data_IF_337522852371
#
_entry.id   IF_337522852371
#
_cell.length_a   1.000
_cell.length_b   1.000
_cell.length_c   1.000
_cell.angle_alpha   90.00
_cell.angle_beta   90.00
_cell.angle_gamma   90.00
#
_symmetry.space_group_name_H-M   'P 1'
#
loop_
_entity.id
_entity.type
_entity.pdbx_description
1 polymer ?
#
# COMPACT_ATOMS: atom_id res chain seq x y z
N UNK A 1 -3.56 32.18 -44.75
CA UNK A 1 -4.25 31.47 -45.37
C UNK A 1 -4.69 30.33 -44.85
N UNK A 2 -3.82 29.52 -44.15
CA UNK A 2 -4.43 28.07 -43.36
C UNK A 2 -5.06 28.58 -41.87
N UNK A 3 -4.71 29.67 -41.00
CA UNK A 3 -5.32 30.00 -39.90
C UNK A 3 -6.89 29.93 -40.07
N UNK A 4 -7.25 30.82 -41.11
CA UNK A 4 -8.57 30.98 -41.69
C UNK A 4 -9.68 29.46 -42.44
N UNK A 5 -8.74 28.59 -43.01
CA UNK A 5 -9.65 27.24 -43.21
C UNK A 5 -9.46 26.40 -41.78
N UNK A 6 -8.45 26.59 -40.99
CA UNK A 6 -8.68 26.07 -39.51
C UNK A 6 -9.91 26.31 -39.36
N UNK A 7 -10.08 27.77 -38.86
CA UNK A 7 -11.14 28.23 -38.46
C UNK A 7 -12.62 27.91 -38.77
N UNK A 8 -12.53 27.80 -40.48
CA UNK A 8 -13.63 27.56 -41.16
C UNK A 8 -14.22 26.14 -40.80
N UNK A 9 -12.98 24.68 -41.19
CA UNK A 9 -13.39 23.75 -40.84
C UNK A 9 -13.85 22.96 -39.20
N UNK A 10 -13.42 23.92 -38.25
CA UNK A 10 -14.13 24.03 -37.09
C UNK A 10 -15.38 24.02 -36.65
N UNK A 11 -15.35 25.55 -37.39
CA UNK A 11 -16.89 25.64 -37.52
C UNK A 11 -17.85 25.45 -38.12
N UNK A 12 -17.82 24.32 -39.54
CA UNK A 12 -18.39 23.71 -40.22
C UNK A 12 -19.10 22.46 -39.47
N UNK A 13 -17.86 21.68 -38.72
CA UNK A 13 -17.45 20.57 -37.83
C UNK A 13 -18.60 21.26 -37.18
N UNK A 14 -18.50 22.52 -36.22
CA UNK A 14 -19.67 22.55 -34.84
C UNK A 14 -21.05 22.52 -35.29
N UNK A 15 -21.04 23.64 -36.38
CA UNK A 15 -22.83 22.97 -36.67
C UNK A 15 -23.00 22.06 -37.39
N UNK A 16 -21.94 20.84 -38.01
CA UNK A 16 -22.28 19.46 -38.48
C UNK A 16 -22.68 18.79 -37.15
N UNK A 17 -22.01 19.00 -35.99
CA UNK A 17 -22.57 18.41 -35.01
C UNK A 17 -24.04 18.91 -34.11
N UNK A 18 -24.04 20.16 -34.16
CA UNK A 18 -25.93 20.22 -33.98
C UNK A 18 -26.45 20.57 -34.57
N UNK A 19 -26.20 19.97 -36.33
CA UNK A 19 -27.60 19.52 -37.02
C UNK A 19 -27.75 17.90 -37.05
N UNK A 20 -26.91 17.46 -36.76
CA UNK A 20 -26.83 15.53 -36.38
C UNK A 20 -26.59 15.83 -35.01
N UNK A 21 -27.95 15.87 -33.60
CA UNK A 21 -27.88 16.37 -32.15
C UNK A 21 -27.81 14.32 -31.99
N UNK A 22 -28.19 13.91 -32.61
CA UNK A 22 -28.30 12.41 -31.64
C UNK A 22 -27.30 11.26 -32.57
N UNK A 23 -26.59 11.69 -33.36
CA UNK A 23 -25.26 11.07 -33.79
C UNK A 23 -24.60 11.29 -32.98
N UNK A 24 -24.08 12.62 -33.23
CA UNK A 24 -22.90 13.74 -32.56
C UNK A 24 -23.18 13.38 -30.48
N UNK A 25 -24.12 13.30 -30.10
CA UNK A 25 -24.58 12.69 -29.20
C UNK A 25 -23.97 10.93 -28.83
N UNK A 26 -24.51 10.44 -29.66
CA UNK A 26 -23.83 8.94 -29.38
C UNK A 26 -22.06 8.93 -29.32
N UNK A 27 -21.18 9.51 -30.73
CA UNK A 27 -20.06 9.54 -30.66
C UNK A 27 -19.48 10.14 -29.79
N UNK A 28 -19.74 11.45 -28.79
CA UNK A 28 -19.89 12.15 -27.54
C UNK A 28 -19.85 10.64 -26.33
N UNK A 29 -20.88 9.64 -26.32
CA UNK A 29 -20.82 9.16 -25.49
C UNK A 29 -20.05 8.06 -25.24
N UNK A 30 -19.42 7.49 -26.43
CA UNK A 30 -18.84 6.43 -26.81
C UNK A 30 -17.33 7.06 -26.47
N UNK A 31 -16.85 7.86 -26.59
CA UNK A 31 -15.60 8.66 -26.51
C UNK A 31 -15.74 8.95 -24.91
N UNK A 32 -16.96 9.08 -24.23
CA UNK A 32 -16.75 9.53 -22.94
C UNK A 32 -16.24 8.51 -22.27
N UNK A 33 -17.44 6.99 -22.09
CA UNK A 33 -17.20 6.12 -21.63
C UNK A 33 -15.73 5.69 -21.93
N UNK A 34 -15.18 5.76 -23.25
CA UNK A 34 -13.93 5.02 -22.68
C UNK A 34 -12.70 5.57 -22.35
N UNK A 35 -13.01 6.98 -22.18
CA UNK A 35 -11.78 7.97 -21.19
C UNK A 35 -12.57 7.75 -19.59
N UNK A 36 -13.82 7.62 -19.81
CA UNK A 36 -14.23 6.84 -18.01
C UNK A 36 -13.97 5.91 -17.46
N UNK A 37 -13.82 4.55 -18.38
CA UNK A 37 -13.23 3.88 -18.29
C UNK A 37 -11.72 3.45 -17.97
N UNK A 38 -10.63 4.13 -18.93
CA UNK A 38 -9.54 4.35 -18.75
C UNK A 38 -9.02 5.48 -17.72
N UNK A 39 -9.84 6.18 -17.55
CA UNK A 39 -9.57 7.24 -16.09
C UNK A 39 -10.39 6.43 -15.04
N UNK A 40 -11.22 5.17 -14.61
CA UNK A 40 -11.29 4.78 -13.45
C UNK A 40 -10.24 3.94 -12.96
N UNK A 41 -9.82 3.15 -14.11
CA UNK A 41 -8.62 2.29 -14.64
C UNK A 41 -7.46 2.51 -13.66
N UNK A 42 -6.98 4.08 -13.98
CA UNK A 42 -5.96 4.95 -13.87
C UNK A 42 -5.67 5.10 -12.38
N UNK A 43 -7.47 5.72 -11.93
CA UNK A 43 -7.75 6.05 -10.22
C UNK A 43 -7.36 5.13 -9.71
N UNK A 44 -7.58 3.66 -9.98
CA UNK A 44 -7.79 2.74 -9.06
C UNK A 44 -6.27 2.17 -9.00
N UNK A 45 -5.16 2.24 -10.36
CA UNK A 45 -3.95 2.11 -10.10
C UNK A 45 -2.63 2.65 -9.33
N UNK A 46 -3.34 3.91 -9.51
CA UNK A 46 -2.43 5.19 -8.82
C UNK A 46 -3.02 4.73 -7.08
N UNK A 47 -4.51 4.82 -6.56
CA UNK A 47 -4.92 4.44 -4.93
C UNK A 47 -4.23 2.80 -5.16
N UNK A 48 -3.77 1.94 -5.48
CA UNK A 48 -2.91 0.93 -5.61
C UNK A 48 -2.03 0.98 -4.80
N UNK A 49 -1.24 1.76 -4.92
CA UNK A 49 0.25 2.08 -3.97
C UNK A 49 -0.29 2.24 -2.58
N UNK A 50 -1.44 2.58 -2.13
CA UNK A 50 -2.63 2.81 -0.83
C UNK A 50 -3.10 1.91 -0.26
N UNK A 51 -3.42 1.41 -1.49
CA UNK A 51 -3.74 0.01 -1.06
C UNK A 51 -3.36 -1.11 -0.79
N UNK A 52 -2.07 -1.41 -1.31
CA UNK A 52 -0.69 -2.24 -0.83
C UNK A 52 -0.38 -1.66 0.86
N UNK A 53 -0.38 -0.96 0.99
CA UNK A 53 -0.27 -0.34 2.32
C UNK A 53 -1.33 -1.07 3.74
N UNK A 54 -2.80 -1.17 2.95
CA UNK A 54 -4.08 -1.95 3.55
C UNK A 54 -3.54 -3.38 3.70
N UNK A 55 -3.26 -3.46 2.37
CA UNK A 55 -2.88 -5.34 2.07
C UNK A 55 -1.61 -5.53 2.58
N UNK A 56 -0.67 -5.13 1.77
CA UNK A 56 0.33 -5.35 2.97
C UNK A 56 0.57 -4.10 3.78
N UNK A 57 0.19 -4.72 5.08
CA UNK A 57 1.05 -4.59 6.12
C UNK A 57 2.38 -5.38 5.50
N UNK A 58 3.18 -4.57 6.29
CA UNK A 58 4.80 -5.14 5.34
C UNK A 58 4.69 -6.31 5.89
N UNK A 59 5.84 -7.01 4.94
CA UNK A 59 5.52 -8.74 5.23
C UNK A 59 6.59 -8.54 6.26
N UNK A 60 5.83 -8.51 7.57
CA UNK A 60 6.94 -8.87 9.17
C UNK A 60 6.72 -10.19 8.94
N UNK A 61 8.53 -10.58 9.23
CA UNK A 61 8.54 -11.67 9.60
C UNK A 61 9.32 -11.96 10.74
N UNK A 62 8.34 -12.31 11.88
CA UNK A 62 8.99 -12.36 13.36
C UNK A 62 9.76 -13.17 13.40
N UNK A 63 11.22 -13.01 13.57
CA UNK A 63 12.36 -14.08 13.56
C UNK A 63 12.24 -14.19 15.71
N UNK A 64 11.83 -14.95 15.76
CA UNK A 64 12.12 -15.45 17.30
C UNK A 64 13.55 -16.01 17.77
N UNK A 65 13.96 -15.43 19.01
CA UNK A 65 14.84 -15.66 19.00
C UNK A 65 15.20 -16.79 20.16
N UNK A 66 16.44 -17.95 20.47
CA UNK A 66 16.19 -18.47 21.38
C UNK A 66 16.52 -17.66 22.61
N UNK A 67 16.31 -18.46 24.08
CA UNK A 67 16.55 -17.80 25.19
C UNK A 67 18.31 -17.48 25.92
N UNK A 68 19.34 -18.23 25.05
CA UNK A 68 20.44 -18.20 25.41
C UNK A 68 21.32 -18.12 24.72
N UNK A 69 21.15 -17.27 23.86
CA UNK A 69 21.72 -16.67 22.82
C UNK A 69 23.19 -15.53 22.94
N UNK A 70 23.80 -15.08 22.88
CA UNK A 70 24.98 -14.71 23.40
C UNK A 70 24.87 -13.24 22.38
N UNK A 71 25.11 -12.22 22.84
CA UNK A 71 25.27 -10.94 22.75
C UNK A 71 25.94 -10.48 21.21
N UNK A 72 27.02 -11.42 21.10
CA UNK A 72 27.82 -11.47 19.87
C UNK A 72 27.73 -12.43 19.09
N UNK A 73 26.74 -13.96 19.00
CA UNK A 73 26.06 -14.08 17.96
C UNK A 73 24.52 -13.32 17.96
N UNK A 74 23.82 -12.65 18.74
CA UNK A 74 22.77 -11.56 18.34
C UNK A 74 22.94 -10.97 17.29
N UNK A 75 24.32 -10.44 17.44
CA UNK A 75 25.25 -9.23 16.23
C UNK A 75 25.01 -9.69 15.25
N UNK A 76 25.71 -11.02 15.18
CA UNK A 76 26.12 -11.77 14.13
C UNK A 76 24.69 -12.16 12.97
N UNK A 77 23.69 -12.59 13.84
CA UNK A 77 22.23 -12.72 13.50
C UNK A 77 21.92 -11.59 12.56
N UNK A 78 21.63 -10.36 13.11
CA UNK A 78 21.34 -9.35 12.85
C UNK A 78 22.09 -9.07 11.44
N UNK A 79 23.42 -9.14 11.26
CA UNK A 79 24.26 -8.29 10.09
C UNK A 79 23.65 -9.78 8.48
N UNK A 80 23.37 -10.65 8.88
CA UNK A 80 23.13 -11.95 8.39
C UNK A 80 21.62 -11.48 7.85
N UNK A 81 20.90 -11.22 8.31
CA UNK A 81 19.39 -10.72 8.39
C UNK A 81 19.60 -9.87 7.29
N UNK A 82 20.27 -8.30 7.41
CA UNK A 82 20.22 -7.15 7.07
C UNK A 82 21.20 -7.71 5.30
N UNK A 83 22.01 -8.63 5.27
CA UNK A 83 22.58 -8.79 3.85
C UNK A 83 21.32 -9.18 3.15
N UNK A 84 20.70 -9.80 3.30
CA UNK A 84 19.57 -10.35 1.89
C UNK A 84 18.75 -8.86 1.30
N UNK A 85 18.86 -8.84 0.00
CA UNK A 85 18.19 -7.70 -0.74
C UNK A 85 16.56 -7.32 -0.37
N UNK A 86 16.04 -8.75 -0.09
CA UNK A 86 14.38 -8.58 0.32
C UNK A 86 14.60 -7.89 2.01
N UNK A 87 15.42 -7.67 2.58
CA UNK A 87 14.88 -7.14 4.05
C UNK A 87 15.38 -5.46 4.03
N UNK A 88 13.88 -4.60 3.94
CA UNK A 88 14.50 -3.05 4.25
C UNK A 88 14.53 -2.64 5.08
N UNK A 89 14.15 -3.01 6.14
CA UNK A 89 14.53 -3.06 7.87
C UNK A 89 14.72 -3.94 8.84
N UNK A 90 14.89 -3.88 10.16
CA UNK A 90 15.17 -5.17 10.88
C UNK A 90 15.17 -4.31 12.33
N UNK A 91 14.16 -5.04 13.78
CA UNK A 91 13.68 -3.86 14.47
C UNK A 91 13.89 -5.09 15.65
N UNK A 92 14.87 -4.99 16.76
CA UNK A 92 15.43 -5.40 17.40
C UNK A 92 14.00 -5.36 18.69
N UNK A 93 13.30 -6.50 18.97
CA UNK A 93 12.22 -6.70 20.28
C UNK A 93 12.55 -6.96 21.37
N UNK A 94 13.00 -6.18 22.22
CA UNK A 94 13.38 -6.90 23.76
C UNK A 94 12.23 -8.02 24.23
N UNK A 95 12.43 -8.98 25.22
CA UNK A 95 11.28 -9.93 26.08
C UNK A 95 10.11 -8.83 26.72
N UNK A 96 10.80 -7.68 27.15
CA UNK A 96 10.06 -6.98 28.26
C UNK A 96 9.03 -6.13 27.03
N UNK A 97 9.28 -5.29 25.76
CA UNK A 97 8.76 -5.06 25.34
C UNK A 97 7.91 -5.66 24.52
N UNK A 98 8.31 -6.96 23.82
CA UNK A 98 7.15 -7.82 23.05
C UNK A 98 5.95 -8.06 24.16
N UNK A 99 6.23 -8.29 25.68
CA UNK A 99 5.20 -8.09 26.40
C UNK A 99 4.20 -6.93 26.63
N UNK A 100 4.93 -5.96 26.84
CA UNK A 100 3.96 -4.65 26.48
C UNK A 100 3.51 -4.13 25.67
N UNK A 101 3.47 -4.96 24.47
CA UNK A 101 3.06 -4.83 22.92
C UNK A 101 1.82 -6.05 22.79
N UNK A 102 2.00 -7.00 23.57
CA UNK A 102 0.63 -8.07 23.52
C UNK A 102 -0.03 -7.76 24.24
N UNK A 103 0.66 -6.79 26.09
CA UNK A 103 -0.55 -6.19 26.69
C UNK A 103 -1.17 -5.08 26.37
N UNK A 104 -0.58 -3.87 25.45
CA UNK A 104 -1.56 -3.19 24.54
C UNK A 104 -2.57 -3.75 23.34
N UNK A 105 -2.14 -4.47 22.88
CA UNK A 105 -2.65 -5.14 21.43
C UNK A 105 -3.81 -6.08 22.19
N UNK A 106 -4.29 -7.02 23.16
CA UNK A 106 -5.04 -7.92 24.06
C UNK A 106 -6.21 -7.11 24.57
N UNK A 107 -5.76 -5.23 25.30
CA UNK A 107 -6.32 -4.16 25.58
C UNK A 107 -7.16 -4.60 27.12
N UNK A 108 -6.98 -5.63 27.00
CA UNK A 108 -7.87 -6.50 28.64
C UNK A 108 -6.77 -5.84 29.90
N UNK A 109 -7.33 -5.59 30.72
CA UNK A 109 -6.38 -4.75 32.12
C UNK A 109 -5.73 -5.79 32.60
N UNK A 110 -4.81 -5.05 33.45
CA UNK A 110 -3.30 -6.01 34.12
C UNK A 110 -3.69 -7.38 34.80
N UNK A 111 -5.49 -7.55 34.71
CA UNK A 111 -6.04 -9.17 35.92
C UNK A 111 -5.73 -9.36 35.03
N UNK A 112 -5.83 -9.85 33.44
CA UNK A 112 -5.89 -10.98 32.34
C UNK A 112 -4.34 -11.28 32.47
N UNK A 113 -3.21 -10.79 33.00
CA UNK A 113 -1.96 -10.87 32.96
C UNK A 113 -1.45 -11.74 34.14
N UNK A 114 -2.16 -11.57 34.94
CA UNK A 114 -2.13 -11.85 36.71
C UNK A 114 -2.29 -13.77 36.62
N UNK A 115 -0.97 -13.96 36.73
CA UNK A 115 -0.54 -15.33 36.70
C UNK A 115 0.40 -15.95 35.13
N UNK A 116 0.55 -15.31 34.51
CA UNK A 116 1.56 -14.92 33.05
C UNK A 116 3.12 -14.86 33.66
N UNK A 117 4.17 -14.85 33.48
CA UNK A 117 5.33 -15.14 33.57
C UNK A 117 5.77 -14.09 32.91
N UNK A 118 6.17 -12.65 33.40
CA UNK A 118 6.94 -11.71 32.37
C UNK A 118 8.07 -12.10 31.37
N UNK A 119 8.58 -12.99 31.09
CA UNK A 119 9.41 -13.46 30.07
C UNK A 119 8.93 -14.91 29.75
N UNK A 120 7.59 -15.00 29.54
CA UNK A 120 6.92 -15.60 28.44
C UNK A 120 7.29 -15.89 26.62
N UNK A 121 7.67 -14.32 26.64
CA UNK A 121 7.70 -14.18 25.21
C UNK A 121 9.30 -14.02 24.83
N UNK A 122 9.49 -14.50 24.08
CA UNK A 122 11.57 -14.76 23.78
C UNK A 122 11.33 -13.22 22.70
N UNK A 123 12.80 -12.52 22.78
CA UNK A 123 12.97 -11.60 22.03
C UNK A 123 13.02 -12.06 20.47
N UNK A 124 12.57 -10.89 19.67
CA UNK A 124 12.67 -11.30 18.50
C UNK A 124 13.33 -10.12 17.60
N UNK A 125 13.50 -10.14 16.59
CA UNK A 125 13.97 -9.61 15.13
C UNK A 125 12.52 -8.79 14.12
#
# INVERSE_FOLDING_TARGET
MILIRIKYYFQETFKSLIRNPLLSFINIMTVFITVLIFSSFSIIFFNLKTFFNFWGKELQVIVYINKDIDKKRLSHLKTKLFNHNEVEAITFTSKKEAMNILMKAIGGGKELFRGINEDLLPASF
#
